data_IF_268391243762
#
_entry.id   IF_268391243762
#
_cell.length_a   1.000
_cell.length_b   1.000
_cell.length_c   1.000
_cell.angle_alpha   90.00
_cell.angle_beta   90.00
_cell.angle_gamma   90.00
#
_symmetry.space_group_name_H-M   'P 1'
#
loop_
_entity.id
_entity.type
_entity.pdbx_description
1 polymer ?
#
# COMPACT_ATOMS: atom_id res chain seq x y z
N UNK A 1 -21.35 9.74 -6.15
CA UNK A 1 -19.87 8.83 -6.37
C UNK A 1 -19.26 9.58 -7.11
N UNK A 2 -18.42 9.89 -6.81
CA UNK A 2 -16.99 11.13 -7.29
C UNK A 2 -17.00 11.22 -8.54
N UNK A 3 -16.79 12.61 -9.35
CA UNK A 3 -16.74 12.12 -10.78
C UNK A 3 -15.35 11.88 -10.94
N UNK A 4 -14.19 12.12 -10.08
CA UNK A 4 -12.92 11.83 -10.35
C UNK A 4 -12.62 10.24 -10.36
N UNK A 5 -13.69 9.62 -10.35
CA UNK A 5 -13.77 7.75 -10.98
C UNK A 5 -14.29 7.46 -11.72
N UNK A 6 -14.98 8.31 -12.79
CA UNK A 6 -15.84 8.06 -13.84
C UNK A 6 -14.84 7.64 -15.06
N UNK A 7 -13.53 7.87 -14.94
CA UNK A 7 -12.55 7.25 -15.88
C UNK A 7 -12.27 5.93 -16.10
N UNK A 8 -12.68 5.19 -14.22
CA UNK A 8 -12.48 4.11 -14.21
C UNK A 8 -13.80 3.13 -14.68
N UNK A 9 -14.81 3.40 -15.04
CA UNK A 9 -15.99 3.06 -15.44
C UNK A 9 -16.60 3.02 -16.70
N UNK A 10 -15.51 3.94 -17.42
CA UNK A 10 -15.73 3.83 -18.51
C UNK A 10 -14.19 3.99 -20.01
N UNK A 11 -14.75 2.92 -20.46
CA UNK A 11 -13.68 2.12 -21.44
C UNK A 11 -11.88 2.26 -20.95
N UNK A 12 -11.77 2.06 -19.58
CA UNK A 12 -10.83 1.81 -18.41
C UNK A 12 -10.03 0.42 -18.75
N UNK A 13 -9.28 0.08 -18.87
CA UNK A 13 -8.64 -0.97 -18.68
C UNK A 13 -9.41 -2.40 -17.50
N UNK A 14 -9.51 -1.33 -16.55
CA UNK A 14 -10.00 -2.24 -15.45
C UNK A 14 -11.70 -2.68 -15.50
N UNK A 15 -12.27 -1.60 -16.07
CA UNK A 15 -13.41 -2.07 -17.14
C UNK A 15 -13.76 -3.20 -17.55
N UNK A 16 -12.54 -3.16 -18.13
CA UNK A 16 -12.73 -4.57 -19.41
C UNK A 16 -12.51 -5.86 -18.63
N UNK A 17 -12.39 -5.95 -17.26
CA UNK A 17 -12.01 -7.13 -16.34
C UNK A 17 -14.21 -7.45 -16.11
N UNK A 18 -15.39 -6.90 -16.27
CA UNK A 18 -16.39 -7.13 -15.97
C UNK A 18 -16.71 -8.04 -17.31
N UNK A 19 -15.67 -8.14 -18.38
CA UNK A 19 -15.69 -9.63 -19.37
C UNK A 19 -16.06 -10.89 -18.61
N UNK A 20 -15.18 -11.16 -17.64
CA UNK A 20 -15.49 -11.97 -16.77
C UNK A 20 -16.43 -12.43 -15.71
N UNK A 21 -17.21 -11.23 -15.54
CA UNK A 21 -18.82 -11.57 -14.18
C UNK A 21 -19.69 -12.10 -15.45
N UNK A 22 -19.41 -13.52 -15.18
CA UNK A 22 -21.31 -14.15 -15.87
C UNK A 22 -22.31 -13.21 -15.53
N UNK A 23 -22.71 -12.36 -14.49
CA UNK A 23 -23.60 -11.27 -13.98
C UNK A 23 -24.03 -10.72 -15.68
N UNK A 24 -22.98 -10.36 -16.56
CA UNK A 24 -22.97 -9.36 -17.09
C UNK A 24 -23.22 -9.44 -18.65
N UNK A 25 -23.04 -11.20 -18.72
CA UNK A 25 -22.94 -11.63 -20.10
C UNK A 25 -24.47 -11.86 -20.41
N UNK A 26 -25.07 -11.82 -22.10
CA UNK A 26 -25.99 -12.21 -22.55
C UNK A 26 -26.71 -13.61 -21.99
N UNK A 27 -28.06 -13.78 -22.17
CA UNK A 27 -28.87 -14.74 -22.07
C UNK A 27 -28.26 -15.95 -23.11
N UNK A 28 -27.35 -16.96 -22.52
CA UNK A 28 -27.79 -18.44 -23.58
C UNK A 28 -28.71 -18.81 -23.78
N UNK A 29 -29.05 -18.89 -24.55
CA UNK A 29 -30.35 -19.75 -25.50
C UNK A 29 -29.73 -20.69 -26.25
N UNK A 30 -30.05 -21.76 -26.28
CA UNK A 30 -29.59 -23.16 -26.88
C UNK A 30 -30.26 -23.05 -28.47
N UNK A 31 -31.49 -22.57 -28.29
CA UNK A 31 -32.48 -22.62 -29.41
C UNK A 31 -32.50 -21.73 -30.67
N UNK A 32 -31.52 -20.38 -29.72
CA UNK A 32 -31.21 -19.05 -30.48
C UNK A 32 -30.01 -19.57 -31.76
N UNK A 33 -29.71 -19.59 -32.48
CA UNK A 33 -28.30 -19.31 -33.33
C UNK A 33 -27.56 -17.78 -33.36
N UNK A 34 -28.57 -16.74 -33.36
CA UNK A 34 -27.66 -15.47 -33.03
C UNK A 34 -27.48 -15.01 -31.27
N UNK A 35 -28.51 -15.65 -30.64
CA UNK A 35 -28.48 -15.91 -29.04
C UNK A 35 -26.61 -16.23 -28.62
N UNK A 36 -26.93 -17.89 -29.06
CA UNK A 36 -25.40 -18.30 -29.18
C UNK A 36 -24.35 -17.86 -29.64
N UNK A 37 -24.60 -17.05 -31.04
CA UNK A 37 -22.95 -16.20 -31.64
C UNK A 37 -22.75 -15.23 -30.26
N UNK A 38 -23.65 -14.16 -30.25
CA UNK A 38 -23.65 -13.39 -28.95
C UNK A 38 -23.68 -13.22 -27.78
N UNK A 39 -23.42 -14.38 -27.10
CA UNK A 39 -22.85 -15.16 -26.11
C UNK A 39 -21.17 -15.17 -26.42
N UNK A 40 -21.20 -16.04 -27.43
CA UNK A 40 -19.19 -16.52 -27.97
C UNK A 40 -19.05 -15.29 -28.15
N UNK A 41 -19.00 -14.33 -28.99
CA UNK A 41 -18.51 -13.08 -28.82
C UNK A 41 -18.08 -12.10 -27.67
N UNK A 42 -18.80 -11.95 -27.17
CA UNK A 42 -19.49 -11.11 -25.45
C UNK A 42 -17.82 -11.44 -25.29
N UNK A 43 -17.41 -10.31 -24.55
CA UNK A 43 -15.97 -10.15 -24.13
C UNK A 43 -15.04 -10.46 -24.70
N UNK A 44 -14.61 -11.08 -25.53
CA UNK A 44 -13.77 -10.99 -26.57
C UNK A 44 -12.86 -9.84 -27.35
N UNK A 45 -12.97 -9.30 -27.00
CA UNK A 45 -12.08 -8.10 -27.31
C UNK A 45 -11.70 -6.99 -26.49
N UNK A 46 -12.36 -7.21 -25.24
CA UNK A 46 -11.96 -7.41 -23.39
C UNK A 46 -11.17 -7.66 -23.62
N UNK A 47 -10.79 -9.36 -23.79
CA UNK A 47 -9.47 -10.21 -23.47
C UNK A 47 -8.88 -9.61 -24.63
N UNK A 48 -8.66 -9.39 -25.94
CA UNK A 48 -7.77 -9.13 -26.22
C UNK A 48 -7.29 -7.61 -26.05
N UNK A 49 -7.89 -6.56 -25.31
CA UNK A 49 -7.39 -5.59 -25.08
C UNK A 49 -6.77 -6.00 -23.83
N UNK A 50 -7.07 -6.67 -22.83
CA UNK A 50 -6.65 -7.16 -21.48
C UNK A 50 -4.88 -7.54 -21.99
N UNK A 51 -5.22 -8.77 -22.42
CA UNK A 51 -3.76 -9.19 -22.91
C UNK A 51 -2.49 -8.41 -23.88
N UNK A 52 -3.16 -7.33 -24.63
CA UNK A 52 -2.44 -6.49 -25.41
C UNK A 52 -1.65 -5.79 -24.19
N UNK A 53 -2.39 -5.33 -22.93
CA UNK A 53 -1.84 -4.31 -21.78
C UNK A 53 -1.50 -5.19 -20.82
N UNK A 54 -1.60 -6.27 -20.25
CA UNK A 54 -0.64 -6.91 -19.37
C UNK A 54 0.58 -8.21 -20.46
N UNK A 55 0.60 -7.99 -21.66
CA UNK A 55 1.69 -8.44 -22.52
C UNK A 55 2.74 -8.99 -22.66
N UNK A 56 3.43 -7.87 -21.56
CA UNK A 56 4.76 -7.78 -20.78
C UNK A 56 5.21 -9.35 -19.47
N UNK A 57 3.65 -8.71 -18.93
CA UNK A 57 3.62 -9.88 -17.90
C UNK A 57 3.23 -11.29 -18.36
N UNK A 58 2.32 -11.40 -19.07
CA UNK A 58 2.12 -12.74 -19.54
C UNK A 58 2.92 -13.12 -20.61
N UNK A 59 3.51 -12.51 -20.76
CA UNK A 59 5.53 -12.92 -21.60
C UNK A 59 6.15 -13.38 -20.68
N UNK A 60 6.20 -12.73 -19.24
CA UNK A 60 7.35 -13.47 -18.64
C UNK A 60 7.16 -14.48 -17.90
N UNK A 61 5.45 -15.40 -17.99
CA UNK A 61 4.64 -16.23 -17.66
C UNK A 61 4.77 -17.09 -18.83
N UNK A 62 5.03 -17.14 -19.82
CA UNK A 62 5.82 -17.60 -21.17
C UNK A 62 3.76 -18.08 -21.43
N UNK A 63 3.08 -17.02 -21.95
CA UNK A 63 1.57 -16.71 -22.34
C UNK A 63 1.49 -16.26 -23.42
N UNK A 64 1.04 -16.63 -24.17
CA UNK A 64 0.41 -16.08 -25.45
C UNK A 64 -0.85 -15.62 -25.22
N UNK A 65 -1.16 -14.13 -26.34
CA UNK A 65 -2.31 -13.83 -26.19
C UNK A 65 -3.37 -14.65 -26.82
N UNK A 66 -2.84 -15.52 -27.52
CA UNK A 66 -3.99 -16.22 -28.32
C UNK A 66 -4.45 -17.32 -27.26
N UNK A 67 -3.49 -17.74 -26.47
CA UNK A 67 -4.10 -19.15 -25.28
C UNK A 67 -4.98 -18.36 -24.28
N UNK A 68 -4.97 -16.92 -24.16
CA UNK A 68 -5.79 -16.07 -23.49
C UNK A 68 -7.68 -16.11 -23.70
N UNK A 69 -7.80 -16.04 -25.12
CA UNK A 69 -8.82 -15.89 -25.65
C UNK A 69 -9.11 -17.16 -26.40
N UNK A 70 -8.57 -18.35 -26.02
CA UNK A 70 -8.92 -20.13 -26.06
C UNK A 70 -9.64 -20.01 -24.96
N UNK A 71 -8.40 -19.97 -23.43
CA UNK A 71 -9.13 -20.34 -22.30
C UNK A 71 -9.89 -19.48 -22.07
N UNK A 72 -10.34 -18.59 -22.48
CA UNK A 72 -12.23 -17.63 -22.04
C UNK A 72 -12.52 -18.35 -22.50
N UNK A 73 -12.64 -19.39 -23.87
CA UNK A 73 -13.96 -19.98 -24.10
C UNK A 73 -14.51 -20.67 -23.12
N UNK A 74 -13.50 -21.54 -22.35
CA UNK A 74 -13.46 -22.39 -21.82
C UNK A 74 -14.17 -22.24 -20.19
N UNK A 75 -13.59 -20.75 -20.00
CA UNK A 75 -14.26 -20.31 -18.66
C UNK A 75 -15.48 -19.77 -18.58
N UNK A 76 -16.16 -19.20 -19.91
CA UNK A 76 -17.43 -19.25 -20.31
C UNK A 76 -18.56 -19.99 -19.88
N UNK A 77 -18.51 -21.34 -20.62
CA UNK A 77 -18.68 -22.82 -20.05
C UNK A 77 -18.70 -22.96 -18.27
N UNK A 78 -17.81 -22.91 -17.44
CA UNK A 78 -17.52 -23.06 -16.27
C UNK A 78 -18.61 -21.92 -15.68
N UNK A 79 -18.44 -20.43 -15.86
CA UNK A 79 -19.05 -19.79 -15.49
C UNK A 79 -20.45 -19.27 -15.62
N UNK A 80 -20.85 -19.97 -16.63
CA UNK A 80 -22.55 -19.92 -17.34
C UNK A 80 -23.49 -20.38 -16.19
N UNK A 81 -23.37 -21.07 -15.69
CA UNK A 81 -24.11 -21.66 -14.32
C UNK A 81 -23.90 -20.64 -13.42
N UNK A 82 -22.88 -20.04 -12.78
CA UNK A 82 -22.78 -19.02 -11.53
C UNK A 82 -22.97 -17.39 -11.79
N UNK A 83 -23.83 -16.85 -12.21
CA UNK A 83 -24.30 -15.68 -12.81
C UNK A 83 -25.09 -15.04 -11.31
N UNK A 84 -25.49 -15.78 -10.44
CA UNK A 84 -25.84 -14.99 -9.42
C UNK A 84 -24.88 -15.37 -8.30
N UNK A 85 -23.62 -15.79 -8.43
CA UNK A 85 -22.31 -15.84 -7.64
C UNK A 85 -21.81 -14.41 -8.15
N UNK A 86 -20.94 -13.75 -6.97
CA UNK A 86 -20.53 -12.79 -6.99
C UNK A 86 -18.78 -13.34 -7.41
N UNK A 87 -18.14 -12.26 -8.89
CA UNK A 87 -16.83 -12.56 -9.51
C UNK A 87 -15.67 -12.82 -8.71
N UNK A 88 -15.73 -12.15 -7.60
CA UNK A 88 -14.85 -12.51 -6.73
C UNK A 88 -14.38 -13.91 -6.15
N UNK A 89 -15.68 -14.17 -6.01
CA UNK A 89 -15.94 -15.92 -5.08
C UNK A 89 -15.59 -16.72 -6.53
N UNK A 90 -15.76 -16.33 -7.66
CA UNK A 90 -15.77 -17.18 -8.90
C UNK A 90 -13.81 -16.81 -9.01
N UNK A 91 -13.60 -16.03 -8.53
CA UNK A 91 -12.26 -16.04 -9.04
C UNK A 91 -11.27 -17.01 -7.60
N UNK A 92 -11.73 -16.15 -6.57
CA UNK A 92 -11.49 -17.35 -5.47
C UNK A 92 -11.44 -19.16 -5.58
N UNK A 93 -12.37 -19.17 -6.12
CA UNK A 93 -12.82 -20.99 -6.50
C UNK A 93 -11.49 -21.13 -7.30
N UNK A 94 -10.91 -20.65 -8.29
CA UNK A 94 -10.89 -21.13 -9.64
C UNK A 94 -9.19 -21.38 -8.76
N UNK A 95 -8.92 -19.83 -7.83
CA UNK A 95 -7.40 -19.32 -7.59
C UNK A 95 -6.92 -20.10 -6.18
N UNK A 96 -7.47 -20.89 -5.54
CA UNK A 96 -7.42 -21.56 -4.20
C UNK A 96 -7.80 -23.28 -4.98
N UNK A 97 -7.38 -23.76 -6.03
CA UNK A 97 -7.88 -25.05 -6.48
C UNK A 97 -7.05 -25.15 -7.88
N UNK A 98 -5.59 -26.44 -7.15
CA UNK A 98 -4.95 -26.59 -8.26
C UNK A 98 -5.40 -27.15 -9.27
N UNK A 99 -6.09 -27.75 -9.50
CA UNK A 99 -6.61 -28.35 -10.74
C UNK A 99 -7.47 -27.08 -11.34
N UNK A 100 -8.40 -26.03 -11.23
CA UNK A 100 -8.65 -25.10 -11.66
C UNK A 100 -8.18 -24.27 -12.50
N UNK A 101 -6.70 -23.97 -11.37
CA UNK A 101 -5.27 -23.05 -11.89
C UNK A 101 -4.87 -23.52 -12.83
N UNK A 102 -4.73 -25.23 -13.34
CA UNK A 102 -3.93 -25.62 -14.30
C UNK A 102 -4.81 -25.96 -15.49
N UNK A 103 -6.06 -26.15 -15.25
CA UNK A 103 -7.42 -25.45 -16.33
C UNK A 103 -7.46 -23.95 -16.54
N UNK A 104 -6.90 -23.27 -16.01
CA UNK A 104 -7.04 -21.76 -16.40
C UNK A 104 -6.05 -20.41 -16.07
N UNK A 105 -5.01 -21.43 -16.70
CA UNK A 105 -3.39 -21.24 -16.37
C UNK A 105 -3.03 -19.43 -16.97
N UNK A 106 -3.71 -19.40 -17.47
CA UNK A 106 -3.56 -17.95 -18.38
C UNK A 106 -4.59 -17.00 -17.90
N UNK A 107 -5.69 -17.11 -17.53
CA UNK A 107 -6.91 -16.36 -16.64
C UNK A 107 -6.42 -16.36 -15.30
N UNK A 108 -5.71 -17.14 -14.25
CA UNK A 108 -5.29 -16.86 -13.20
C UNK A 108 -4.61 -15.55 -13.20
N UNK A 109 -3.73 -15.22 -13.94
CA UNK A 109 -2.79 -13.99 -14.18
C UNK A 109 -3.62 -12.85 -13.99
N UNK A 110 -4.91 -13.09 -14.96
CA UNK A 110 -5.60 -11.78 -14.90
C UNK A 110 -6.40 -11.78 -13.58
N UNK A 111 -7.04 -12.61 -13.53
CA UNK A 111 -7.78 -12.90 -12.06
C UNK A 111 -7.14 -12.28 -11.22
N UNK A 112 -5.60 -12.70 -10.97
CA UNK A 112 -4.88 -12.15 -9.67
C UNK A 112 -4.72 -11.06 -9.76
N UNK A 113 -4.80 -10.03 -11.04
CA UNK A 113 -4.43 -8.60 -10.97
C UNK A 113 -5.47 -7.84 -10.92
N UNK A 114 -6.56 -8.48 -11.32
CA UNK A 114 -7.67 -7.69 -10.69
C UNK A 114 -8.11 -7.96 -9.62
N UNK A 115 -7.76 -9.15 -8.67
CA UNK A 115 -7.91 -9.02 -7.26
C UNK A 115 -6.86 -8.15 -6.29
N UNK A 116 -5.74 -7.58 -7.06
CA UNK A 116 -4.86 -6.44 -6.19
C UNK A 116 -4.92 -5.36 -6.73
N UNK A 117 -5.88 -4.98 -7.34
CA UNK A 117 -6.61 -3.60 -7.65
C UNK A 117 -7.25 -2.92 -6.65
N UNK A 118 -6.86 -1.79 -6.52
CA UNK A 118 -6.88 -0.99 -5.26
C UNK A 118 -8.36 -0.36 -5.31
N UNK A 119 -9.65 -1.12 -5.27
CA UNK A 119 -11.27 -0.59 -5.40
C UNK A 119 -11.40 0.45 -4.63
N UNK A 120 -10.42 1.00 -3.50
CA UNK A 120 -10.39 2.76 -3.05
C UNK A 120 -9.32 3.40 -2.92
N UNK A 121 -9.88 4.74 -2.68
CA UNK A 121 -8.43 5.63 -2.68
C UNK A 121 -8.54 5.97 -0.82
N UNK A 122 -9.67 5.16 -0.54
CA UNK A 122 -9.51 5.17 1.38
C UNK A 122 -8.32 5.14 1.99
N UNK A 123 -7.36 4.25 1.44
CA UNK A 123 -6.09 4.20 2.19
C UNK A 123 -5.06 4.75 2.11
N UNK A 124 -5.11 5.72 0.75
CA UNK A 124 -4.54 6.68 0.26
C UNK A 124 -4.80 8.17 1.19
N UNK A 125 -6.07 8.54 1.11
CA UNK A 125 -6.63 9.40 2.36
C UNK A 125 -5.87 8.83 3.54
N UNK A 126 -6.36 7.94 4.40
CA UNK A 126 -5.72 7.47 5.81
C UNK A 126 -3.97 7.73 5.16
N UNK A 127 -3.46 7.55 4.63
CA UNK A 127 -2.24 7.76 4.09
C UNK A 127 -1.92 9.52 4.26
N UNK A 128 -2.63 10.38 3.48
CA UNK A 128 -2.40 12.06 4.02
C UNK A 128 -2.92 12.57 5.21
N UNK A 129 -4.07 11.75 5.98
CA UNK A 129 -4.39 11.89 6.95
C UNK A 129 -2.75 11.65 8.08
N UNK A 130 -2.64 10.78 8.32
CA UNK A 130 -0.99 10.56 8.76
C UNK A 130 -0.17 11.51 8.63
N UNK A 131 0.35 11.72 7.11
CA UNK A 131 0.90 12.60 6.88
C UNK A 131 0.80 13.97 7.31
N UNK A 132 -0.55 14.57 7.64
CA UNK A 132 -1.03 15.76 8.21
C UNK A 132 -0.39 15.93 9.13
N UNK A 133 -1.00 14.76 9.98
CA UNK A 133 -0.28 14.61 11.69
C UNK A 133 0.94 14.64 11.87
N UNK A 134 1.95 13.86 11.01
CA UNK A 134 3.46 13.84 11.25
C UNK A 134 3.93 14.81 10.67
N UNK A 135 3.67 15.81 9.79
CA UNK A 135 4.04 16.79 8.85
C UNK A 135 3.19 18.26 9.54
N UNK A 136 3.50 18.81 10.68
CA UNK A 136 3.09 20.17 11.12
C UNK A 136 3.76 21.49 11.01
N UNK A 137 3.67 22.57 11.09
CA UNK A 137 3.68 23.69 10.68
C UNK A 137 5.38 23.55 11.55
N UNK A 138 5.49 23.27 12.97
CA UNK A 138 6.49 23.34 13.66
C UNK A 138 7.58 22.34 13.71
N UNK A 139 7.44 21.06 12.20
CA UNK A 139 8.31 19.90 11.88
C UNK A 139 8.63 20.29 10.72
N UNK A 140 8.51 21.77 10.14
CA UNK A 140 8.80 22.18 8.45
C UNK A 140 10.24 21.10 7.98
N UNK A 141 11.13 21.07 9.19
CA UNK A 141 12.54 20.58 8.76
C UNK A 141 12.74 19.42 8.18
N UNK A 142 11.38 18.35 8.30
CA UNK A 142 11.56 16.85 8.12
C UNK A 142 12.05 16.52 6.83
N UNK A 143 13.18 15.69 6.22
CA UNK A 143 13.50 15.14 5.49
C UNK A 143 12.62 14.23 4.66
N UNK A 144 12.43 14.09 3.07
CA UNK A 144 11.45 13.42 2.97
C UNK A 144 11.43 11.89 3.43
N UNK A 145 12.96 11.29 3.63
CA UNK A 145 12.88 9.95 4.25
C UNK A 145 13.03 10.23 6.00
N UNK A 146 12.64 10.85 6.51
CA UNK A 146 12.52 10.94 8.21
C UNK A 146 10.59 11.02 7.83
N UNK A 147 10.08 11.77 7.12
CA UNK A 147 8.53 11.65 7.00
C UNK A 147 8.36 10.79 6.73
N UNK A 148 9.08 9.51 5.95
CA UNK A 148 8.66 8.29 5.52
C UNK A 148 8.53 7.11 6.61
N UNK A 149 9.54 7.66 7.09
CA UNK A 149 10.11 6.55 8.41
C UNK A 149 9.04 6.85 9.69
N UNK A 150 8.48 8.16 9.83
CA UNK A 150 7.39 8.45 10.99
C UNK A 150 6.17 7.84 10.42
N UNK A 151 6.02 8.33 9.04
CA UNK A 151 4.70 7.79 8.58
C UNK A 151 4.36 6.15 8.84
N UNK A 152 5.41 5.46 8.16
CA UNK A 152 5.45 3.91 8.32
C UNK A 152 5.40 3.38 9.52
N UNK A 153 6.06 3.77 10.93
CA UNK A 153 5.53 4.11 12.10
C UNK A 153 4.23 4.21 12.61
N UNK A 154 3.52 5.32 12.34
CA UNK A 154 2.58 5.81 12.63
C UNK A 154 1.12 4.73 11.98
N UNK A 155 1.42 3.98 10.86
CA UNK A 155 0.68 3.31 10.06
C UNK A 155 0.80 1.78 10.40
N UNK A 156 1.95 1.46 10.72
CA UNK A 156 2.10 -0.44 10.54
C UNK A 156 3.16 -0.16 11.99
N UNK A 157 3.24 0.88 12.94
CA UNK A 157 3.83 0.68 14.04
C UNK A 157 2.96 -0.42 15.17
N UNK A 158 3.42 -1.15 16.34
CA UNK A 158 2.75 -1.57 17.25
C UNK A 158 2.04 -0.52 17.91
N UNK A 159 0.76 -1.10 18.59
CA UNK A 159 0.43 -0.42 19.56
C UNK A 159 1.15 0.26 20.47
N UNK A 160 1.04 1.52 21.00
CA UNK A 160 2.07 2.15 22.16
C UNK A 160 2.22 1.28 23.67
N UNK A 161 1.10 0.49 23.50
CA UNK A 161 1.21 -0.54 25.11
C UNK A 161 2.69 -1.96 24.61
N UNK A 162 2.39 -1.81 22.89
CA UNK A 162 3.39 -3.05 22.72
C UNK A 162 4.65 -2.44 22.60
N UNK A 163 4.82 -1.29 22.33
CA UNK A 163 5.97 -0.26 21.81
C UNK A 163 7.20 -1.02 22.80
N UNK A 164 8.10 -1.36 22.53
CA UNK A 164 9.28 -1.52 23.50
C UNK A 164 10.65 -0.13 22.85
N UNK A 165 10.06 0.84 24.24
CA UNK A 165 10.69 2.41 24.00
C UNK A 165 12.53 1.93 24.49
N UNK A 166 12.72 0.42 24.93
CA UNK A 166 13.96 0.32 25.58
C UNK A 166 14.89 -0.19 24.65
N UNK A 167 14.27 -0.58 23.61
CA UNK A 167 15.34 -1.24 22.56
C UNK A 167 15.51 0.19 21.45
N UNK A 168 14.61 0.35 21.20
CA UNK A 168 14.53 1.99 20.89
C UNK A 168 15.22 2.93 20.98
N UNK A 169 15.37 2.74 22.62
CA UNK A 169 16.64 3.92 23.27
C UNK A 169 18.16 3.46 22.99
N UNK A 170 18.45 2.48 23.56
CA UNK A 170 19.76 1.41 23.47
C UNK A 170 19.81 1.56 21.91
N UNK A 171 19.11 0.98 20.60
CA UNK A 171 19.86 1.37 19.50
C UNK A 171 19.73 2.77 19.14
N UNK A 172 19.03 3.68 19.61
CA UNK A 172 19.54 4.87 19.48
C UNK A 172 21.21 5.29 20.09
N UNK A 173 21.31 5.09 21.27
CA UNK A 173 22.37 5.37 22.31
C UNK A 173 23.60 4.42 21.22
N UNK A 174 23.23 3.15 20.66
CA UNK A 174 24.63 2.65 20.15
C UNK A 174 25.00 2.99 18.43
N UNK A 175 23.55 3.09 18.03
CA UNK A 175 23.93 3.97 16.54
C UNK A 175 24.13 5.07 16.01
N UNK A 176 23.78 6.08 17.12
CA UNK A 176 24.28 7.25 16.84
C UNK A 176 25.83 7.57 16.92
N UNK A 177 26.23 7.82 15.78
CA UNK A 177 27.93 8.70 15.15
C UNK A 177 27.73 10.11 15.58
N UNK A 178 27.43 10.16 16.92
CA UNK A 178 27.47 11.62 17.16
C UNK A 178 29.07 11.89 17.02
N UNK A 179 29.15 13.01 16.29
CA UNK A 179 30.17 14.20 15.88
C UNK A 179 29.68 14.82 17.53
N UNK A 180 30.36 14.47 18.37
CA UNK A 180 30.64 15.03 19.72
C UNK A 180 31.40 16.65 19.54
N UNK A 181 30.55 17.46 19.80
CA UNK A 181 31.69 18.56 19.44
C UNK A 181 32.59 18.71 20.44
N UNK A 182 33.70 18.55 19.76
CA UNK A 182 34.82 18.30 21.14
C UNK A 182 34.63 19.75 21.75
N UNK A 183 35.16 19.57 22.79
CA UNK A 183 34.77 20.93 24.05
C UNK A 183 33.20 21.15 24.24
N UNK A 184 32.11 20.64 23.88
CA UNK A 184 30.90 21.20 24.51
C UNK A 184 30.70 20.28 25.63
N UNK A 185 30.92 20.86 27.12
CA UNK A 185 30.32 20.45 28.41
C UNK A 185 29.36 21.13 28.41
N UNK A 186 27.77 20.43 28.98
CA UNK A 186 26.45 21.72 29.42
C UNK A 186 26.76 21.99 30.90
N UNK A 187 27.74 21.27 31.08
CA UNK A 187 27.28 21.26 32.34
C UNK A 187 28.53 22.51 33.27
N UNK A 188 29.30 22.88 32.63
CA UNK A 188 30.79 23.81 32.65
C UNK A 188 30.22 25.21 32.77
N UNK A 189 29.03 25.49 32.98
CA UNK A 189 28.83 27.05 33.06
C UNK A 189 28.04 26.80 34.14
N UNK A 190 27.76 25.83 34.87
CA UNK A 190 27.08 25.99 36.24
C UNK A 190 28.47 26.26 37.72
N UNK A 191 29.08 25.51 37.42
CA UNK A 191 30.19 25.82 38.55
C UNK A 191 30.83 27.09 38.67
N UNK A 192 30.53 28.10 37.93
CA UNK A 192 31.23 29.60 38.24
C UNK A 192 30.65 30.35 39.17
N UNK A 193 29.50 29.63 39.80
CA UNK A 193 28.44 30.76 40.70
C UNK A 193 28.46 30.04 42.33
N UNK A 194 29.50 29.43 41.94
CA UNK A 194 29.49 29.33 43.56
C UNK A 194 30.98 29.66 44.74
N UNK A 195 32.01 29.89 43.46
CA UNK A 195 33.21 30.55 44.18
C UNK A 195 33.14 31.93 44.46
N UNK A 196 32.32 32.93 43.95
CA UNK A 196 32.33 34.32 44.15
C UNK A 196 31.82 34.60 45.91
N UNK A 197 30.71 34.02 46.79
CA UNK A 197 30.47 34.17 47.88
C UNK A 197 31.12 33.59 48.93
N UNK A 198 32.56 33.26 49.14
CA UNK A 198 32.80 32.63 49.99
C UNK A 198 34.37 33.20 50.50
N UNK A 199 34.05 34.80 49.81
CA UNK A 199 35.41 35.91 49.95
C UNK A 199 34.80 37.16 50.46
N UNK A 200 33.81 37.17 50.95
CA UNK A 200 33.50 38.39 51.24
C UNK A 200 33.36 38.36 53.30
N UNK A 201 33.48 37.24 53.73
CA UNK A 201 33.13 36.71 55.21
C UNK A 201 34.49 36.64 55.75
N UNK A 202 35.73 37.29 55.21
CA UNK A 202 37.56 36.89 56.12
C UNK A 202 38.20 38.01 55.65
N UNK A 203 37.22 39.41 56.10
CA UNK A 203 38.12 40.64 55.81
C UNK A 203 37.58 42.01 56.94
N UNK A 204 37.38 41.78 58.21
CA UNK A 204 36.63 43.10 59.27
C UNK A 204 36.70 42.84 60.39
N UNK A 205 37.85 42.36 61.08
CA UNK A 205 38.05 42.41 62.67
C UNK A 205 39.79 42.40 62.68
N UNK A 206 40.29 43.82 63.04
CA UNK A 206 41.77 44.24 63.66
C UNK A 206 41.22 45.84 63.18
N UNK A 207 40.87 46.37 64.23
CA UNK A 207 42.08 47.92 64.77
C UNK A 207 40.85 48.74 65.27
N UNK A 208 41.00 48.65 66.68
CA UNK A 208 40.29 49.48 67.64
C UNK A 208 41.31 49.56 68.90
N UNK A 209 41.65 50.75 69.28
CA UNK A 209 42.39 51.32 70.62
C UNK A 209 43.50 51.17 70.11
N UNK A 210 44.68 52.35 70.12
CA UNK A 210 44.88 53.14 71.75
C UNK A 210 45.13 54.82 70.43
#
# INVERSE_FOLDING_TARGET
>A
MDERLKDLHQDSIVAKFRALDPSCWPKYDHTDAVARETFTQHGQEEMKSLSGFYKELLAKAGITPEEVIAEYAQYKSFALRRSAVPMRDIFLSVLQSEERRAMFRCLCHLMEIYMVLPVSTAVCERGFSTMKRVKTDWRSSLTTAQLQRLMFISIQGPALEDFDAASAAQRWWTSSLRRRRPGFNPWSSRERGDEEDELVLMGSEDELEE
#
